data_IF_430514649783
#
_entry.id   IF_430514649783
#
_cell.length_a   1.000
_cell.length_b   1.000
_cell.length_c   1.000
_cell.angle_alpha   90.00
_cell.angle_beta   90.00
_cell.angle_gamma   90.00
#
_symmetry.space_group_name_H-M   'P 1'
#
loop_
_entity.id
_entity.type
_entity.pdbx_description
1 polymer ?
#
# COMPACT_ATOMS: atom_id res chain seq x y z
N UNK A 1 3.31 -39.87 33.50
CA UNK A 1 2.46 -39.44 34.27
C UNK A 1 1.36 -38.57 33.12
N UNK A 2 0.19 -38.99 32.93
CA UNK A 2 -0.64 -37.98 32.12
C UNK A 2 -0.58 -36.93 31.46
N UNK A 3 -1.03 -37.42 30.01
CA UNK A 3 -1.24 -36.19 29.22
C UNK A 3 -3.22 -35.82 29.21
N UNK A 4 -3.46 -34.96 29.53
CA UNK A 4 -4.67 -34.34 28.63
C UNK A 4 -4.32 -32.99 27.91
N UNK A 5 -5.29 -33.14 26.68
CA UNK A 5 -5.23 -31.70 26.32
C UNK A 5 -6.60 -31.16 26.62
N UNK A 6 -6.71 -30.11 26.28
CA UNK A 6 -7.94 -28.89 26.68
C UNK A 6 -7.50 -27.74 25.78
N UNK A 7 -7.92 -27.65 24.38
CA UNK A 7 -8.79 -27.08 23.74
C UNK A 7 -9.52 -25.88 23.85
N UNK A 8 -9.70 -24.96 22.86
CA UNK A 8 -10.59 -24.11 22.74
C UNK A 8 -10.84 -22.94 23.77
N UNK A 9 -10.74 -21.84 23.24
CA UNK A 9 -12.03 -20.87 22.96
C UNK A 9 -11.54 -19.48 22.99
N UNK A 10 -12.04 -19.07 21.40
CA UNK A 10 -12.25 -17.90 21.11
C UNK A 10 -12.84 -16.38 21.91
N UNK A 11 -12.33 -15.11 21.85
CA UNK A 11 -13.02 -14.43 22.17
C UNK A 11 -12.28 -13.15 20.91
N UNK A 12 -13.30 -12.45 20.16
CA UNK A 12 -12.95 -11.09 20.06
C UNK A 12 -13.80 -10.23 20.79
N UNK A 13 -13.60 -9.18 21.23
CA UNK A 13 -13.88 -7.81 21.70
C UNK A 13 -13.30 -7.17 21.53
N UNK A 14 -13.27 -6.64 20.55
CA UNK A 14 -13.84 -5.22 19.92
C UNK A 14 -13.78 -3.93 20.60
N UNK A 15 -12.95 -3.02 20.03
CA UNK A 15 -13.63 -1.33 20.11
C UNK A 15 -13.97 -0.64 21.33
N UNK A 16 -13.19 -0.40 22.09
CA UNK A 16 -13.78 0.94 23.50
C UNK A 16 -13.84 2.30 22.79
N UNK A 17 -15.01 2.33 21.92
CA UNK A 17 -15.02 4.02 21.51
C UNK A 17 -15.47 4.47 22.68
N UNK A 18 -14.90 5.41 23.13
CA UNK A 18 -15.34 6.35 24.30
C UNK A 18 -16.56 7.44 23.73
N UNK A 19 -17.88 7.12 24.48
CA UNK A 19 -19.68 7.58 24.03
C UNK A 19 -19.57 7.79 25.41
N UNK A 20 -19.97 8.64 26.47
CA UNK A 20 -21.18 9.44 26.53
C UNK A 20 -22.10 8.89 27.72
N UNK A 21 -21.78 8.99 28.80
CA UNK A 21 -22.75 9.20 30.32
C UNK A 21 -24.42 8.44 30.24
N UNK A 22 -24.67 7.89 31.39
CA UNK A 22 -26.04 7.53 32.01
C UNK A 22 -26.99 6.82 31.31
N UNK A 23 -27.07 5.83 32.48
CA UNK A 23 -28.16 5.01 33.58
C UNK A 23 -29.07 4.19 32.24
N UNK A 24 -29.26 3.11 33.71
CA UNK A 24 -30.28 2.25 33.42
C UNK A 24 -30.05 0.60 32.87
N UNK A 25 -29.97 0.10 33.67
CA UNK A 25 -30.02 -2.01 33.75
C UNK A 25 -31.43 -2.07 32.91
N UNK A 26 -31.62 -2.74 32.06
CA UNK A 26 -32.57 -3.53 31.74
C UNK A 26 -32.50 -5.20 32.01
N UNK A 27 -33.87 -5.91 32.57
CA UNK A 27 -33.54 -7.51 33.30
C UNK A 27 -33.88 -8.36 32.03
N UNK A 28 -33.18 -9.40 32.64
CA UNK A 28 -32.97 -10.38 31.77
C UNK A 28 -34.17 -10.81 30.47
N UNK A 29 -34.49 -10.82 29.30
CA UNK A 29 -35.39 -11.06 28.64
C UNK A 29 -35.12 -12.83 27.91
N UNK A 30 -36.19 -13.12 27.37
CA UNK A 30 -36.05 -14.78 27.33
C UNK A 30 -34.87 -15.04 26.19
N UNK A 31 -34.44 -16.41 25.54
CA UNK A 31 -34.19 -16.42 24.72
C UNK A 31 -34.99 -16.60 23.42
N UNK A 32 -34.96 -15.53 22.48
CA UNK A 32 -35.29 -15.71 21.45
C UNK A 32 -34.64 -16.83 20.34
N UNK A 33 -35.50 -17.13 19.53
CA UNK A 33 -34.97 -18.60 18.53
C UNK A 33 -34.09 -18.36 17.78
N UNK A 34 -32.95 -19.38 17.71
CA UNK A 34 -31.96 -18.99 16.84
C UNK A 34 -32.15 -18.52 15.59
N UNK A 35 -31.58 -17.67 14.82
CA UNK A 35 -31.69 -16.80 13.43
C UNK A 35 -30.47 -17.91 13.03
N UNK A 36 -30.96 -18.69 12.18
CA UNK A 36 -29.88 -19.45 11.26
C UNK A 36 -28.57 -18.48 10.72
N UNK A 37 -27.28 -18.85 11.10
CA UNK A 37 -26.27 -18.37 11.00
C UNK A 37 -26.37 -18.41 9.41
N UNK A 38 -25.65 -16.44 9.07
CA UNK A 38 -25.59 -16.58 7.40
C UNK A 38 -24.40 -17.48 7.32
N UNK A 39 -24.44 -18.59 6.54
CA UNK A 39 -23.57 -19.79 6.42
C UNK A 39 -22.09 -18.80 5.70
N UNK A 40 -21.27 -19.59 5.45
CA UNK A 40 -19.55 -19.26 5.63
C UNK A 40 -20.16 -18.88 3.24
N UNK A 41 -20.10 -17.61 3.16
CA UNK A 41 -20.40 -17.34 1.77
C UNK A 41 -18.76 -17.26 1.24
N UNK A 42 -18.71 -18.23 0.20
CA UNK A 42 -17.09 -18.46 0.34
C UNK A 42 -16.71 -17.43 -0.67
N UNK A 43 -15.77 -16.14 0.54
CA UNK A 43 -14.84 -15.03 -0.43
C UNK A 43 -13.92 -15.85 -1.34
N UNK A 44 -13.80 -15.48 -2.28
CA UNK A 44 -12.71 -16.11 -2.62
C UNK A 44 -11.52 -14.73 -2.34
N UNK A 45 -10.86 -16.09 -2.10
CA UNK A 45 -8.89 -15.32 -1.17
C UNK A 45 -8.68 -14.15 -2.84
N UNK A 46 -8.10 -13.09 -2.03
CA UNK A 46 -7.25 -12.43 -2.88
C UNK A 46 -6.19 -12.76 -3.70
N UNK A 47 -6.23 -12.99 -4.68
CA UNK A 47 -4.71 -13.29 -5.46
C UNK A 47 -3.69 -12.36 -5.22
N UNK A 48 -2.34 -12.92 -5.28
CA UNK A 48 -0.78 -11.52 -4.95
C UNK A 48 -0.94 -10.67 -6.23
N UNK A 49 -1.88 -10.53 -7.37
CA UNK A 49 -2.20 -10.47 -8.27
C UNK A 49 -3.24 -8.59 -7.78
N UNK A 50 -4.02 -8.86 -7.18
CA UNK A 50 -5.21 -8.34 -6.50
C UNK A 50 -4.95 -7.31 -5.40
N UNK A 51 -3.80 -8.23 -4.70
CA UNK A 51 -3.25 -7.46 -3.43
C UNK A 51 -2.39 -6.56 -3.99
N UNK A 52 -1.32 -6.56 -5.06
CA UNK A 52 -0.40 -5.64 -5.63
C UNK A 52 -1.32 -4.48 -6.20
N UNK A 53 -2.37 -4.76 -6.84
CA UNK A 53 -3.59 -3.80 -7.53
C UNK A 53 -4.14 -2.92 -6.66
N UNK A 54 -4.56 -3.12 -5.37
CA UNK A 54 -4.99 -2.73 -4.11
C UNK A 54 -4.09 -1.54 -4.10
N UNK A 55 -3.12 -1.87 -3.48
CA UNK A 55 -1.91 -1.06 -2.99
C UNK A 55 -1.45 -0.58 -4.13
N UNK A 56 -1.72 -0.38 -5.29
CA UNK A 56 -1.00 0.66 -6.33
C UNK A 56 -2.08 1.63 -6.52
N UNK A 57 -3.52 1.24 -6.72
CA UNK A 57 -4.32 2.09 -6.57
C UNK A 57 -4.87 2.97 -5.30
N UNK A 58 -4.60 2.56 -4.00
CA UNK A 58 -4.38 3.52 -3.27
C UNK A 58 -2.86 4.49 -3.13
N UNK A 59 -1.95 4.43 -3.42
CA UNK A 59 -1.09 4.90 -3.72
C UNK A 59 -0.82 5.97 -4.76
N UNK A 60 -1.33 5.79 -5.72
CA UNK A 60 -0.65 5.99 -7.32
C UNK A 60 -1.22 7.70 -6.97
N UNK A 61 -2.17 7.90 -6.33
CA UNK A 61 -2.45 9.62 -6.23
C UNK A 61 -1.58 10.21 -5.52
N UNK A 62 -0.71 9.87 -4.52
CA UNK A 62 0.52 10.28 -4.03
C UNK A 62 1.60 10.35 -4.82
N UNK A 63 2.13 9.37 -6.11
CA UNK A 63 3.17 9.42 -6.27
C UNK A 63 3.13 10.15 -7.62
N UNK A 64 1.89 10.35 -8.46
CA UNK A 64 1.56 11.37 -8.89
C UNK A 64 1.82 12.86 -8.72
N UNK A 65 0.94 13.31 -7.73
CA UNK A 65 1.13 14.36 -7.25
C UNK A 65 2.81 15.05 -6.87
N UNK A 66 3.79 13.70 -5.90
CA UNK A 66 4.89 13.58 -5.91
C UNK A 66 5.78 14.56 -7.35
N UNK A 67 5.61 13.31 -8.43
CA UNK A 67 6.25 13.75 -9.54
C UNK A 67 5.47 14.86 -10.31
N UNK A 68 4.42 15.28 -10.42
CA UNK A 68 4.25 16.77 -10.89
C UNK A 68 4.76 17.75 -9.46
N UNK A 69 5.10 17.28 -8.59
CA UNK A 69 6.22 18.75 -7.91
C UNK A 69 7.06 18.35 -8.14
N UNK A 70 8.09 17.12 -8.88
CA UNK A 70 9.07 17.12 -8.82
C UNK A 70 9.39 17.70 -10.74
N UNK A 71 8.87 17.88 -11.12
CA UNK A 71 8.86 18.53 -12.48
C UNK A 71 8.58 19.89 -12.31
N UNK A 72 8.27 20.52 -11.45
CA UNK A 72 7.78 22.10 -11.51
C UNK A 72 8.96 22.91 -10.40
N UNK A 73 9.82 22.44 -9.50
CA UNK A 73 10.59 22.62 -8.35
C UNK A 73 11.57 22.29 -7.89
N UNK A 74 12.54 22.64 -7.80
CA UNK A 74 13.73 21.60 -7.52
C UNK A 74 13.42 21.03 -5.96
N UNK A 75 13.88 20.30 -5.88
CA UNK A 75 13.20 19.04 -4.70
C UNK A 75 15.09 18.21 -3.79
N UNK A 76 14.77 17.38 -3.10
CA UNK A 76 15.92 17.27 -2.33
C UNK A 76 15.97 15.64 -3.13
N UNK A 77 16.93 15.68 -3.16
CA UNK A 77 17.01 13.80 -3.65
C UNK A 77 16.46 13.03 -2.43
N UNK A 78 17.11 12.75 -1.16
CA UNK A 78 17.01 11.85 -0.20
C UNK A 78 15.36 12.10 0.51
N UNK A 79 14.77 13.50 0.16
CA UNK A 79 13.04 13.25 0.14
C UNK A 79 12.57 13.13 -0.66
N UNK A 80 12.77 12.58 -2.19
CA UNK A 80 11.86 11.81 -3.29
C UNK A 80 12.84 10.30 -2.92
N UNK A 81 13.96 9.68 -2.46
CA UNK A 81 13.88 8.44 -2.36
C UNK A 81 12.96 7.96 -1.08
N UNK A 82 12.96 8.43 0.15
CA UNK A 82 11.97 8.24 0.71
C UNK A 82 10.24 8.57 0.20
N UNK A 83 9.84 9.05 -0.67
CA UNK A 83 8.84 9.11 -1.15
C UNK A 83 8.56 8.02 -1.65
N UNK A 84 9.25 7.69 -2.58
CA UNK A 84 9.28 6.78 -3.49
C UNK A 84 9.63 5.47 -2.99
N UNK A 85 9.86 4.91 -1.40
CA UNK A 85 9.99 3.79 -1.15
C UNK A 85 8.73 3.24 -0.88
N UNK A 86 7.97 2.93 -0.37
CA UNK A 86 6.59 2.62 -0.95
C UNK A 86 6.20 1.89 -2.48
N UNK A 87 6.28 2.64 -3.10
CA UNK A 87 6.12 2.09 -4.67
C UNK A 87 7.16 1.34 -4.82
N UNK A 88 8.63 1.39 -4.60
CA UNK A 88 9.41 0.33 -5.32
C UNK A 88 9.42 -1.13 -4.59
N UNK A 89 8.97 -0.84 -3.09
CA UNK A 89 8.41 -2.15 -2.05
C UNK A 89 7.32 -3.11 -2.68
N UNK A 90 6.27 -1.65 -3.26
CA UNK A 90 5.29 -2.80 -3.88
C UNK A 90 5.80 -3.47 -5.45
N UNK A 91 6.35 -3.21 -5.92
CA UNK A 91 7.40 -3.14 -7.56
C UNK A 91 7.90 -4.45 -7.23
N UNK A 92 9.09 -4.39 -5.98
CA UNK A 92 9.43 -5.57 -5.67
C UNK A 92 8.61 -6.73 -4.94
N UNK A 93 7.65 -6.72 -4.73
CA UNK A 93 7.06 -7.73 -4.04
C UNK A 93 7.01 -9.35 -4.40
N UNK A 94 7.42 -10.20 -4.61
CA UNK A 94 6.96 -11.75 -5.38
C UNK A 94 5.99 -12.25 -4.90
N UNK A 95 5.82 -13.05 -5.98
CA UNK A 95 4.28 -13.50 -5.98
C UNK A 95 3.42 -13.09 -7.56
N UNK A 96 3.75 -12.39 -7.80
CA UNK A 96 3.18 -11.84 -9.35
C UNK A 96 3.62 -12.43 -10.20
N UNK A 97 2.16 -13.50 -11.08
CA UNK A 97 2.91 -14.36 -12.08
C UNK A 97 2.43 -13.11 -13.55
N UNK A 98 1.36 -12.81 -13.13
CA UNK A 98 0.62 -11.51 -14.74
C UNK A 98 2.06 -11.50 -14.91
N UNK A 99 2.40 -11.55 -16.80
CA UNK A 99 3.31 -11.00 -17.15
C UNK A 99 3.24 -9.29 -17.67
N UNK A 100 2.32 -8.88 -17.43
CA UNK A 100 1.56 -7.42 -17.88
C UNK A 100 2.07 -6.65 -16.82
N UNK A 101 1.68 -7.30 -15.39
CA UNK A 101 1.90 -6.34 -14.13
C UNK A 101 3.55 -6.39 -13.52
N UNK A 102 4.15 -7.89 -14.10
CA UNK A 102 5.47 -7.77 -13.79
C UNK A 102 6.59 -6.25 -14.60
N UNK A 103 6.20 -6.64 -15.95
CA UNK A 103 6.71 -5.58 -16.77
C UNK A 103 6.14 -4.64 -16.08
N UNK A 104 5.20 -3.95 -15.99
CA UNK A 104 4.77 -2.63 -15.56
C UNK A 104 5.46 -2.05 -13.99
N UNK A 105 5.81 -3.46 -13.50
CA UNK A 105 6.46 -3.23 -11.76
C UNK A 105 7.96 -3.13 -12.34
N UNK A 106 8.43 -3.38 -12.96
CA UNK A 106 9.88 -3.70 -13.63
C UNK A 106 10.31 -2.16 -14.54
N UNK A 107 9.15 -1.39 -14.96
CA UNK A 107 9.25 0.20 -15.59
C UNK A 107 9.41 0.61 -14.36
N UNK A 108 8.32 0.73 -13.49
CA UNK A 108 8.43 1.19 -12.08
C UNK A 108 9.82 1.84 -11.54
N UNK A 109 10.14 0.75 -11.53
CA UNK A 109 11.68 0.71 -10.26
C UNK A 109 12.43 0.95 -11.22
N UNK A 110 12.37 0.57 -12.56
CA UNK A 110 13.76 1.14 -13.34
C UNK A 110 13.38 2.55 -13.71
N UNK A 111 12.26 3.58 -13.53
CA UNK A 111 12.08 4.86 -13.43
C UNK A 111 12.21 5.41 -12.59
N UNK A 112 12.23 4.47 -11.26
CA UNK A 112 12.79 5.29 -9.86
C UNK A 112 14.52 5.49 -10.11
N UNK A 113 15.04 4.31 -9.98
CA UNK A 113 16.40 4.51 -10.72
C UNK A 113 16.67 4.92 -11.78
N UNK A 114 16.25 5.98 -12.05
CA UNK A 114 16.67 6.95 -13.40
C UNK A 114 16.49 7.94 -12.39
N UNK A 115 15.58 8.45 -11.97
CA UNK A 115 15.22 9.56 -10.90
C UNK A 115 16.78 9.65 -9.79
N UNK A 116 16.87 8.64 -9.15
CA UNK A 116 18.26 8.61 -8.03
C UNK A 116 19.69 8.58 -8.87
N UNK A 117 19.45 8.24 -10.33
CA UNK A 117 20.50 8.34 -11.48
C UNK A 117 20.69 10.01 -11.50
N UNK A 118 19.61 10.62 -11.91
CA UNK A 118 19.79 12.10 -12.32
C UNK A 118 20.20 13.10 -10.98
N UNK A 119 19.20 12.20 -9.96
CA UNK A 119 20.07 13.42 -8.65
C UNK A 119 21.17 13.50 -7.97
N UNK A 120 21.71 12.45 -8.51
CA UNK A 120 23.06 11.72 -8.08
C UNK A 120 24.86 12.66 -9.29
N UNK A 121 23.86 13.00 -10.11
CA UNK A 121 24.34 13.51 -11.29
C UNK A 121 24.60 15.17 -11.37
N UNK A 122 23.02 15.46 -10.63
CA UNK A 122 22.95 17.07 -10.50
C UNK A 122 23.52 17.13 -9.33
N UNK A 123 23.68 16.27 -8.34
CA UNK A 123 24.56 16.83 -6.95
C UNK A 123 26.22 16.54 -7.05
N UNK A 124 27.03 16.24 -8.31
CA UNK A 124 27.81 16.02 -8.10
C UNK A 124 28.46 15.32 -7.18
N UNK A 125 30.31 15.27 -7.31
CA UNK A 125 30.84 13.97 -5.97
C UNK A 125 30.67 15.00 -4.32
N UNK A 126 30.69 16.50 -4.66
CA UNK A 126 30.47 17.21 -3.15
C UNK A 126 28.96 17.23 -2.65
N UNK A 127 28.18 17.06 -3.65
CA UNK A 127 26.82 17.56 -3.26
C UNK A 127 26.09 16.91 -2.09
N UNK A 128 25.50 17.20 -1.37
CA UNK A 128 24.32 16.74 -0.28
C UNK A 128 22.97 16.48 -0.39
N UNK A 129 22.17 15.10 -1.17
CA UNK A 129 21.28 15.08 -0.92
C UNK A 129 20.12 15.43 -0.28
N UNK A 130 20.26 15.29 1.37
CA UNK A 130 19.66 16.34 2.32
C UNK A 130 19.87 17.46 2.48
N UNK A 131 20.23 18.42 1.62
CA UNK A 131 20.33 19.85 1.39
C UNK A 131 20.13 21.00 0.27
N UNK A 132 20.81 20.14 -0.51
CA UNK A 132 21.12 20.25 -2.09
C UNK A 132 19.90 20.24 -3.04
N UNK A 133 19.14 21.17 -3.14
CA UNK A 133 17.95 20.75 -4.36
C UNK A 133 18.37 20.73 -6.02
N UNK A 134 18.01 19.84 -6.37
CA UNK A 134 18.32 19.95 -7.40
C UNK A 134 17.19 19.38 -8.20
N UNK A 135 16.75 19.80 -9.80
CA UNK A 135 16.21 19.61 -10.75
C UNK A 135 15.38 18.53 -11.63
N UNK A 136 14.72 17.30 -10.70
CA UNK A 136 14.27 16.03 -11.32
C UNK A 136 13.44 15.77 -12.76
N UNK A 137 13.43 15.00 -13.71
CA UNK A 137 12.95 15.12 -14.11
C UNK A 137 11.96 13.60 -14.13
N UNK A 138 10.62 14.01 -13.55
CA UNK A 138 9.60 12.56 -13.16
C UNK A 138 8.37 12.25 -14.04
N UNK A 139 9.13 12.56 -15.54
CA UNK A 139 8.20 12.14 -16.85
C UNK A 139 8.10 10.20 -16.36
N UNK A 140 8.87 10.30 -16.58
CA UNK A 140 9.04 8.52 -16.70
C UNK A 140 8.53 7.63 -15.21
N UNK A 141 8.60 8.55 -14.53
CA UNK A 141 7.22 7.90 -13.36
C UNK A 141 6.08 8.23 -13.50
N UNK A 142 6.12 9.44 -14.48
CA UNK A 142 4.41 9.72 -14.75
C UNK A 142 3.84 8.77 -15.65
N UNK A 143 4.94 8.22 -16.15
CA UNK A 143 3.99 7.07 -17.57
C UNK A 143 4.22 5.74 -16.97
N UNK A 144 5.33 5.02 -16.04
CA UNK A 144 4.95 3.89 -15.45
C UNK A 144 4.02 4.18 -14.41
N UNK A 145 3.36 4.93 -13.68
CA UNK A 145 2.17 4.64 -13.09
C UNK A 145 1.15 4.69 -13.54
N UNK A 146 1.25 5.87 -14.89
CA UNK A 146 -0.47 5.82 -15.49
C UNK A 146 -0.21 3.93 -16.69
N UNK A 147 0.95 3.13 -16.48
CA UNK A 147 1.22 2.32 -17.23
C UNK A 147 0.41 1.03 -15.88
N UNK A 148 1.06 0.87 -14.80
CA UNK A 148 0.35 0.15 -14.06
C UNK A 148 -1.40 0.13 -13.43
N UNK A 149 -1.79 1.58 -13.18
CA UNK A 149 -3.00 1.42 -13.35
C UNK A 149 -3.80 0.95 -14.57
N UNK A 150 -3.34 1.22 -16.01
CA UNK A 150 -4.12 0.34 -17.40
C UNK A 150 -4.20 -1.27 -16.87
N UNK A 151 -2.92 -1.61 -16.28
CA UNK A 151 -2.78 -3.43 -16.44
C UNK A 151 -3.66 -3.54 -15.00
N UNK A 152 -3.50 -2.45 -14.12
CA UNK A 152 -4.54 -2.98 -12.79
C UNK A 152 -6.23 -2.68 -12.79
N UNK A 153 -6.30 -2.06 -13.50
CA UNK A 153 -7.91 -1.45 -14.27
C UNK A 153 -8.79 -2.31 -14.53
N UNK A 154 -9.47 -3.15 -13.55
CA UNK A 154 -10.92 -4.40 -13.85
C UNK A 154 -10.17 -5.31 -12.59
N UNK A 155 -8.93 -5.37 -12.45
CA UNK A 155 -8.87 -5.86 -11.00
C UNK A 155 -9.96 -5.97 -9.83
#
# INVERSE_FOLDING_TARGET
>A
MKRPAIALVTTLAALSVLAGCSTAAPAPEAPAPASAAPGPSGAVAATPEDVVCEDYTDSQSVVRQAADAMTRMPVLPAGVAVLLLGARQVATTGGVTDPEIVAAQAELVAAIDDLDAQGREQLGPDGNAARDAVQLDAQRILAAVTEIERVCAGR
#
